data_IF_614538894298
#
_entry.id   IF_614538894298
#
_cell.length_a   1.000
_cell.length_b   1.000
_cell.length_c   1.000
_cell.angle_alpha   90.00
_cell.angle_beta   90.00
_cell.angle_gamma   90.00
#
_symmetry.space_group_name_H-M   'P 1'
#
loop_
_entity.id
_entity.type
_entity.pdbx_description
1 polymer ?
#
# COMPACT_ATOMS: atom_id res chain seq x y z
N UNK A 1 -55.91 32.62 -56.26
CA UNK A 1 -55.13 31.81 -56.15
C UNK A 1 -54.39 30.87 -55.51
N UNK A 2 -54.53 29.86 -54.48
CA UNK A 2 -54.02 29.32 -53.90
C UNK A 2 -52.66 28.22 -54.70
N UNK A 3 -52.21 27.34 -54.93
CA UNK A 3 -51.33 26.84 -53.92
C UNK A 3 -49.92 26.63 -53.68
N UNK A 4 -49.64 26.68 -52.49
CA UNK A 4 -48.00 25.47 -52.11
C UNK A 4 -46.57 26.41 -51.75
N UNK A 5 -46.25 26.09 -50.90
CA UNK A 5 -45.57 25.14 -50.61
C UNK A 5 -44.57 25.20 -49.07
N UNK A 6 -44.71 23.93 -48.35
CA UNK A 6 -44.24 23.64 -46.94
C UNK A 6 -42.54 24.41 -46.83
N UNK A 7 -42.01 24.79 -45.65
CA UNK A 7 -41.06 24.56 -44.96
C UNK A 7 -40.45 24.91 -43.30
N UNK A 8 -41.68 23.98 -42.78
CA UNK A 8 -41.26 24.20 -40.82
C UNK A 8 -39.59 23.30 -41.17
N UNK A 9 -39.13 24.51 -40.55
CA UNK A 9 -37.62 24.21 -39.85
C UNK A 9 -37.70 24.32 -38.50
N UNK A 10 -37.85 23.23 -37.79
CA UNK A 10 -37.79 22.84 -36.43
C UNK A 10 -36.51 22.64 -35.95
N UNK A 11 -35.66 24.01 -35.68
CA UNK A 11 -34.42 23.59 -34.92
C UNK A 11 -34.26 22.95 -33.66
N UNK A 12 -34.15 21.69 -33.79
CA UNK A 12 -33.59 20.87 -32.44
C UNK A 12 -32.31 21.76 -31.88
N UNK A 13 -32.22 22.38 -30.94
CA UNK A 13 -30.42 22.44 -30.53
C UNK A 13 -30.37 20.89 -29.80
N UNK A 14 -29.66 20.76 -30.30
CA UNK A 14 -28.96 19.14 -29.95
C UNK A 14 -27.83 20.15 -28.60
N UNK A 15 -28.17 20.09 -27.78
CA UNK A 15 -27.20 20.36 -27.01
C UNK A 15 -26.63 18.57 -26.99
N UNK A 16 -25.32 19.02 -27.04
CA UNK A 16 -24.34 17.75 -26.65
C UNK A 16 -23.89 18.56 -24.75
N UNK A 17 -24.46 18.15 -24.24
CA UNK A 17 -24.00 17.94 -22.68
C UNK A 17 -22.78 17.39 -22.66
N UNK A 18 -21.43 17.34 -23.88
CA UNK A 18 -20.20 16.44 -23.61
C UNK A 18 -19.79 16.30 -21.93
N UNK A 19 -20.27 14.86 -21.39
CA UNK A 19 -20.10 15.00 -19.85
C UNK A 19 -18.58 14.88 -20.03
N UNK A 20 -17.97 15.81 -19.43
CA UNK A 20 -16.69 15.72 -19.09
C UNK A 20 -16.72 14.81 -18.31
N UNK A 21 -16.17 13.47 -18.59
CA UNK A 21 -15.84 12.26 -17.95
C UNK A 21 -14.43 12.53 -17.02
N UNK A 22 -15.13 12.91 -15.58
CA UNK A 22 -14.19 13.45 -14.27
C UNK A 22 -12.74 12.69 -14.29
N UNK A 23 -12.01 13.55 -14.59
CA UNK A 23 -10.13 12.70 -14.51
C UNK A 23 -10.60 11.77 -12.71
N UNK A 24 -10.23 10.54 -12.72
CA UNK A 24 -10.25 9.89 -11.57
C UNK A 24 -8.96 10.45 -10.66
N UNK A 25 -9.16 10.91 -9.30
CA UNK A 25 -8.49 11.28 -8.58
C UNK A 25 -7.66 10.46 -7.44
N UNK A 26 -6.15 10.41 -8.21
CA UNK A 26 -5.37 9.57 -7.69
C UNK A 26 -5.12 10.03 -6.16
N UNK A 27 -5.29 11.16 -5.48
CA UNK A 27 -4.47 11.66 -4.30
C UNK A 27 -5.55 11.07 -3.16
N UNK A 28 -5.37 10.63 -2.03
CA UNK A 28 -6.04 10.02 -1.26
C UNK A 28 -6.93 9.01 -1.67
N UNK A 29 -6.81 7.85 -2.86
CA UNK A 29 -7.66 7.13 -3.51
C UNK A 29 -7.55 5.74 -2.44
N UNK A 30 -9.05 5.44 -1.88
CA UNK A 30 -8.60 4.69 -1.40
C UNK A 30 -9.31 3.47 -2.29
N UNK A 31 -9.08 1.70 -1.62
CA UNK A 31 -9.25 0.07 -2.67
C UNK A 31 -10.92 0.34 -2.94
N UNK A 32 -12.06 1.17 -2.25
CA UNK A 32 -12.81 1.34 -3.05
C UNK A 32 -13.24 2.33 -3.56
N UNK A 33 -12.76 3.42 -3.55
CA UNK A 33 -13.03 4.54 -4.51
C UNK A 33 -12.47 4.36 -5.54
N UNK A 34 -10.98 3.16 -6.03
CA UNK A 34 -10.99 2.50 -7.10
C UNK A 34 -11.63 1.16 -7.97
N UNK A 35 -12.09 0.45 -6.80
CA UNK A 35 -13.37 -0.63 -7.07
C UNK A 35 -14.37 0.41 -7.65
N UNK A 36 -14.82 0.88 -7.56
CA UNK A 36 -16.58 1.46 -8.13
C UNK A 36 -16.16 1.94 -9.28
N UNK A 37 -14.84 3.18 -9.62
CA UNK A 37 -14.74 3.33 -11.43
C UNK A 37 -14.36 2.20 -12.56
N UNK A 38 -14.03 0.78 -11.09
CA UNK A 38 -13.38 -0.13 -12.12
C UNK A 38 -14.88 -1.22 -12.92
N UNK A 39 -15.76 -1.16 -11.89
CA UNK A 39 -17.20 -1.84 -11.91
C UNK A 39 -18.26 -1.18 -13.40
N UNK A 40 -17.40 0.43 -13.86
CA UNK A 40 -18.50 1.17 -14.93
C UNK A 40 -17.29 1.42 -15.80
N UNK A 41 -16.19 0.80 -15.98
CA UNK A 41 -15.25 1.25 -16.87
C UNK A 41 -14.38 2.89 -17.20
N UNK A 42 -14.86 3.74 -16.13
CA UNK A 42 -13.89 4.66 -15.88
C UNK A 42 -12.76 4.83 -15.51
N UNK A 43 -12.23 3.57 -15.16
CA UNK A 43 -11.34 3.19 -14.89
C UNK A 43 -10.30 1.54 -15.19
N UNK A 44 -9.33 2.09 -16.06
CA UNK A 44 -9.03 0.19 -16.53
C UNK A 44 -7.47 0.57 -15.55
N UNK A 45 -7.46 -1.02 -14.73
CA UNK A 45 -6.39 -1.06 -14.05
C UNK A 45 -4.92 -0.32 -14.31
N UNK A 46 -5.28 -0.52 -16.07
CA UNK A 46 -3.31 -0.04 -16.96
C UNK A 46 -3.97 1.16 -16.67
N UNK A 47 -4.83 1.74 -17.09
CA UNK A 47 -5.23 3.57 -16.93
C UNK A 47 -4.68 4.17 -15.25
N UNK A 48 -4.74 3.07 -14.27
CA UNK A 48 -4.45 3.35 -12.77
C UNK A 48 -3.06 3.10 -12.69
N UNK A 49 -2.77 2.09 -13.22
CA UNK A 49 -0.97 1.70 -13.27
C UNK A 49 -0.23 2.88 -13.78
N UNK A 50 -0.71 3.07 -15.16
CA UNK A 50 0.03 4.54 -15.48
C UNK A 50 0.12 5.63 -14.96
N UNK A 51 -1.05 6.03 -14.32
CA UNK A 51 -1.24 7.26 -13.30
C UNK A 51 -0.07 7.05 -12.03
N UNK A 52 -0.11 6.01 -11.46
CA UNK A 52 0.80 5.53 -10.33
C UNK A 52 2.03 5.59 -10.96
N UNK A 53 2.79 5.24 -12.03
CA UNK A 53 3.65 5.07 -12.81
C UNK A 53 4.30 6.40 -13.03
N UNK A 54 3.83 7.31 -13.41
CA UNK A 54 3.89 8.69 -13.55
C UNK A 54 3.95 9.35 -12.17
N UNK A 55 3.47 9.69 -10.46
CA UNK A 55 3.56 9.74 -9.81
C UNK A 55 5.03 9.02 -9.07
N UNK A 56 5.42 8.53 -9.55
CA UNK A 56 6.50 7.33 -8.47
C UNK A 56 7.41 8.13 -9.63
N UNK A 57 7.71 8.41 -10.94
CA UNK A 57 8.67 8.89 -11.31
C UNK A 57 8.55 10.52 -11.29
N UNK A 58 8.09 11.34 -10.77
CA UNK A 58 7.64 12.44 -10.20
C UNK A 58 8.50 12.20 -8.84
N UNK A 59 8.26 11.89 -7.98
CA UNK A 59 8.81 12.07 -6.49
C UNK A 59 9.73 11.08 -6.06
N UNK A 60 9.66 9.72 -6.40
CA UNK A 60 10.81 9.15 -5.62
C UNK A 60 12.10 9.56 -6.35
N UNK A 61 12.81 10.37 -7.05
CA UNK A 61 13.98 11.57 -7.13
C UNK A 61 13.90 11.87 -5.89
N UNK A 62 13.31 12.48 -5.33
CA UNK A 62 13.36 13.14 -4.15
C UNK A 62 12.79 12.34 -2.65
N UNK A 63 12.10 11.30 -2.72
CA UNK A 63 11.57 10.70 -1.90
C UNK A 63 12.69 8.91 -1.40
N UNK A 64 13.43 7.98 -2.66
CA UNK A 64 13.75 7.20 -2.66
C UNK A 64 12.93 6.03 -1.60
N UNK A 65 12.01 6.17 -2.61
CA UNK A 65 11.13 5.13 -1.49
C UNK A 65 11.21 3.81 -2.39
N UNK A 66 11.33 3.70 -3.46
CA UNK A 66 11.06 2.82 -4.39
C UNK A 66 12.87 2.45 -5.47
N UNK A 67 13.08 1.16 -4.66
CA UNK A 67 14.31 0.91 -5.19
C UNK A 67 14.57 -0.30 -6.28
N UNK A 68 13.75 -0.76 -6.72
CA UNK A 68 13.11 -1.85 -7.61
C UNK A 68 11.87 -1.26 -8.07
N UNK A 69 11.83 -1.55 -10.12
CA UNK A 69 10.90 -0.68 -9.96
C UNK A 69 10.26 -2.13 -11.70
N UNK A 70 9.09 -3.06 -11.85
CA UNK A 70 9.11 -3.71 -12.93
C UNK A 70 7.90 -2.87 -14.19
N UNK A 71 8.26 -1.73 -14.47
CA UNK A 71 7.01 -0.80 -15.18
C UNK A 71 6.74 -2.48 -16.20
N UNK A 72 7.15 -2.78 -17.03
CA UNK A 72 6.64 -3.73 -18.35
C UNK A 72 5.97 -4.76 -17.78
N UNK A 73 6.57 -5.35 -16.66
CA UNK A 73 5.43 -6.44 -16.17
C UNK A 73 4.42 -6.14 -15.23
N UNK A 74 4.67 -4.66 -14.72
CA UNK A 74 3.52 -4.21 -14.02
C UNK A 74 1.89 -4.24 -14.92
N UNK A 75 2.76 -2.99 -16.23
CA UNK A 75 1.59 -2.64 -17.11
C UNK A 75 1.01 -4.10 -18.10
N UNK A 76 1.79 -5.24 -18.00
CA UNK A 76 1.07 -6.27 -18.44
C UNK A 76 0.00 -7.45 -17.58
N UNK A 77 0.12 -7.11 -16.16
CA UNK A 77 -0.35 -7.28 -14.93
C UNK A 77 -1.94 -6.52 -15.17
N UNK A 78 -1.97 -5.50 -15.27
CA UNK A 78 -2.97 -4.55 -15.77
C UNK A 78 -3.93 -4.72 -16.87
N UNK A 79 -3.03 -5.24 -17.74
CA UNK A 79 -3.79 -5.70 -19.10
C UNK A 79 -4.53 -6.95 -19.29
N UNK A 80 -4.05 -7.84 -18.30
CA UNK A 80 -4.40 -9.29 -17.73
C UNK A 80 -5.81 -8.88 -16.87
N UNK A 81 -5.40 -8.40 -15.45
CA UNK A 81 -6.61 -7.81 -15.14
C UNK A 81 -7.92 -7.17 -15.27
N UNK A 82 -7.59 -6.32 -16.19
CA UNK A 82 -8.52 -5.62 -17.57
C UNK A 82 -9.32 -6.89 -17.93
N UNK A 83 -8.17 -7.77 -18.48
CA UNK A 83 -8.83 -9.03 -19.49
C UNK A 83 -10.00 -9.99 -18.75
N UNK A 84 -9.21 -10.72 -17.74
CA UNK A 84 -10.00 -11.26 -16.64
C UNK A 84 -11.64 -10.71 -16.34
N UNK A 85 -11.49 -9.07 -15.82
CA UNK A 85 -12.66 -8.45 -15.86
C UNK A 85 -13.56 -8.49 -16.87
N UNK A 86 -13.06 -8.18 -18.12
CA UNK A 86 -14.23 -8.07 -19.13
C UNK A 86 -14.82 -9.40 -19.27
N UNK A 87 -13.89 -10.52 -18.98
CA UNK A 87 -14.64 -12.02 -19.44
C UNK A 87 -15.72 -12.34 -18.09
N UNK A 88 -15.23 -12.05 -17.51
CA UNK A 88 -16.17 -12.20 -15.84
C UNK A 88 -17.48 -11.36 -16.14
N UNK A 89 -17.97 -10.47 -17.14
CA UNK A 89 -18.68 -9.84 -17.38
C UNK A 89 -19.31 -8.75 -16.36
N UNK A 90 -20.50 -8.42 -16.49
CA UNK A 90 -21.59 -6.81 -15.77
C UNK A 90 -21.78 -8.01 -14.23
N UNK A 91 -21.90 -7.09 -13.17
CA UNK A 91 -21.38 -7.66 -11.68
C UNK A 91 -20.69 -8.84 -11.47
N UNK A 92 -19.23 -9.21 -11.85
CA UNK A 92 -18.34 -9.91 -11.60
C UNK A 92 -17.03 -9.40 -10.41
N UNK A 93 -17.21 -8.04 -10.88
CA UNK A 93 -16.25 -7.12 -9.45
C UNK A 93 -16.70 -7.89 -8.29
N UNK A 94 -17.78 -8.23 -7.89
CA UNK A 94 -18.32 -9.16 -6.69
C UNK A 94 -17.59 -10.46 -6.43
N UNK A 95 -17.34 -11.28 -7.25
CA UNK A 95 -16.63 -12.32 -7.73
C UNK A 95 -15.31 -12.57 -7.45
N UNK A 96 -14.93 -11.26 -8.35
CA UNK A 96 -13.16 -11.03 -8.04
C UNK A 96 -12.53 -10.85 -6.90
N UNK A 97 -11.15 -11.03 -7.02
CA UNK A 97 -10.88 -10.79 -5.39
C UNK A 97 -10.81 -9.21 -5.40
N UNK A 98 -10.55 -8.85 -3.97
CA UNK A 98 -10.70 -7.70 -3.07
C UNK A 98 -9.70 -6.76 -3.94
N UNK A 99 -8.89 -6.82 -4.30
CA UNK A 99 -7.58 -6.31 -4.69
C UNK A 99 -7.11 -6.34 -6.40
N UNK A 100 -8.22 -7.00 -7.09
CA UNK A 100 -8.24 -7.34 -8.27
C UNK A 100 -7.99 -6.08 -9.47
N UNK A 101 -6.60 -5.60 -10.02
CA UNK A 101 -6.43 -5.06 -10.60
C UNK A 101 -5.59 -3.69 -9.84
N UNK A 102 -5.56 -3.31 -8.69
CA UNK A 102 -5.22 -2.66 -7.80
C UNK A 102 -3.74 -2.89 -7.50
N UNK A 103 -2.68 -1.42 -7.95
CA UNK A 103 -1.86 -1.86 -7.39
C UNK A 103 -1.01 -2.01 -6.35
N UNK A 104 -0.04 -2.93 -5.59
CA UNK A 104 0.28 -2.83 -4.58
C UNK A 104 2.07 -3.07 -4.45
N UNK A 105 2.50 -2.11 -3.86
CA UNK A 105 3.90 -2.09 -3.57
C UNK A 105 4.45 -3.19 -2.74
N UNK A 106 5.37 -3.81 -2.67
CA UNK A 106 5.98 -4.48 -1.33
C UNK A 106 7.18 -4.24 -0.84
N UNK A 107 7.86 -4.31 0.34
CA UNK A 107 9.11 -4.02 1.13
C UNK A 107 9.64 -5.09 0.16
N UNK A 108 10.97 -4.34 0.03
CA UNK A 108 12.52 -5.52 -0.75
C UNK A 108 12.73 -6.99 -0.41
N UNK A 109 12.12 -7.28 0.68
CA UNK A 109 12.98 -8.39 1.61
C UNK A 109 11.33 -9.69 1.16
N UNK A 110 10.53 -9.35 0.28
CA UNK A 110 9.38 -9.84 0.05
C UNK A 110 9.69 -10.55 -1.44
N UNK A 111 10.44 -11.93 -1.47
CA UNK A 111 9.99 -12.12 -2.76
C UNK A 111 8.64 -12.13 -3.91
N UNK A 112 9.60 -11.86 -4.91
CA UNK A 112 8.62 -11.56 -6.21
C UNK A 112 8.77 -11.94 -7.62
N UNK A 113 8.40 -13.06 -8.39
CA UNK A 113 8.68 -14.14 -9.20
C UNK A 113 7.55 -14.13 -10.22
N UNK A 114 6.73 -13.73 -10.14
CA UNK A 114 5.46 -14.08 -11.19
C UNK A 114 5.15 -13.09 -12.46
N UNK A 115 5.15 -13.88 -13.34
CA UNK A 115 5.06 -14.04 -14.78
C UNK A 115 5.98 -12.98 -15.73
N UNK A 116 7.33 -13.19 -15.61
CA UNK A 116 8.02 -13.06 -16.65
C UNK A 116 9.11 -11.95 -16.39
N UNK A 117 9.32 -11.53 -14.73
CA UNK A 117 9.76 -10.32 -14.20
C UNK A 117 10.40 -11.05 -12.94
N UNK A 118 11.85 -11.40 -12.97
CA UNK A 118 11.76 -11.69 -11.51
C UNK A 118 12.69 -10.27 -11.20
N UNK A 119 12.05 -9.67 -10.48
CA UNK A 119 12.64 -8.75 -9.32
C UNK A 119 13.47 -9.29 -8.26
N UNK A 120 14.73 -8.39 -7.82
CA UNK A 120 14.97 -8.82 -7.03
C UNK A 120 15.02 -9.86 -5.64
N UNK A 121 15.33 -9.81 -4.33
CA UNK A 121 14.88 -9.90 -2.97
C UNK A 121 16.59 -9.37 -2.53
N UNK A 122 16.36 -8.48 -2.20
CA UNK A 122 17.67 -8.23 -1.91
C UNK A 122 17.77 -7.63 0.33
N UNK A 123 16.27 -6.86 0.42
CA UNK A 123 16.57 -6.67 1.74
C UNK A 123 17.20 -5.72 2.03
N UNK A 124 17.02 -4.54 1.31
CA UNK A 124 17.98 -3.21 1.48
C UNK A 124 19.94 -4.00 1.04
N UNK A 125 20.16 -5.23 0.75
CA UNK A 125 21.63 -5.48 1.34
C UNK A 125 22.12 -5.31 -0.44
N UNK A 126 23.34 -5.15 -0.49
CA UNK A 126 23.89 -5.21 -1.87
C UNK A 126 24.28 -7.14 -2.21
N UNK A 127 24.60 -7.48 -1.15
CA UNK A 127 24.97 -9.04 -1.41
C UNK A 127 23.91 -9.91 -2.10
N UNK A 128 23.03 -9.55 -2.34
CA UNK A 128 21.60 -9.91 -2.80
C UNK A 128 21.16 -9.26 -3.79
N UNK A 129 21.77 -8.31 -4.33
CA UNK A 129 21.48 -8.04 -5.44
C UNK A 129 21.88 -9.15 -6.75
N UNK A 130 20.80 -9.57 -7.71
CA UNK A 130 20.69 -10.28 -8.46
C UNK A 130 20.21 -11.42 -8.51
N UNK A 131 19.59 -11.63 -6.76
CA UNK A 131 18.98 -12.78 -6.50
C UNK A 131 18.21 -13.04 -7.32
N UNK A 132 17.53 -14.19 -8.21
CA UNK A 132 16.15 -14.47 -8.55
C UNK A 132 15.56 -15.64 -7.67
N UNK A 133 14.38 -14.93 -6.53
CA UNK A 133 13.58 -15.86 -5.89
C UNK A 133 13.16 -16.51 -6.77
N UNK A 134 12.71 -18.27 -6.25
CA UNK A 134 12.30 -19.07 -7.04
C UNK A 134 10.42 -19.36 -7.15
N UNK A 135 10.21 -18.25 -6.12
CA UNK A 135 8.30 -18.15 -6.47
C UNK A 135 7.97 -16.95 -5.66
N UNK A 136 6.83 -16.46 -5.82
CA UNK A 136 6.12 -15.48 -4.90
C UNK A 136 6.12 -15.67 -3.52
N UNK A 137 6.32 -14.88 -2.64
CA UNK A 137 6.33 -14.89 -1.38
C UNK A 137 4.73 -15.78 -0.94
N UNK A 138 4.25 -16.31 0.19
CA UNK A 138 3.15 -16.91 0.54
C UNK A 138 2.04 -15.51 1.10
N UNK A 139 1.09 -15.34 0.10
CA UNK A 139 0.10 -15.16 0.35
C UNK A 139 -1.37 -15.83 0.31
N UNK A 140 -1.65 -15.59 1.77
CA UNK A 140 -2.64 -17.69 1.47
C UNK A 140 -3.53 -17.44 0.04
N UNK A 141 -3.60 -18.95 -0.49
CA UNK A 141 -4.16 -18.79 -1.98
C UNK A 141 -5.55 -18.95 -1.26
N UNK A 142 -6.33 -18.41 -0.36
CA UNK A 142 -7.76 -18.59 0.07
C UNK A 142 -8.50 -17.52 -0.42
N UNK A 143 -7.60 -16.44 -0.22
CA UNK A 143 -8.53 -15.03 -0.13
C UNK A 143 -8.49 -14.64 -1.90
N UNK A 144 -8.31 -15.37 -2.90
CA UNK A 144 -8.42 -15.17 -4.26
C UNK A 144 -7.09 -14.08 -4.66
N UNK A 145 -6.12 -13.84 -4.11
CA UNK A 145 -5.11 -12.54 -4.94
C UNK A 145 -4.82 -13.07 -6.04
N UNK A 146 -5.31 -11.83 -6.39
CA UNK A 146 -4.67 -11.78 -8.09
C UNK A 146 -3.15 -12.31 -8.35
N UNK A 147 -2.82 -13.14 -9.41
CA UNK A 147 -1.18 -13.98 -9.16
C UNK A 147 -0.15 -12.68 -9.33
N UNK A 148 -0.62 -11.80 -9.55
CA UNK A 148 0.41 -10.77 -10.47
C UNK A 148 0.16 -9.32 -9.59
N UNK A 149 0.86 -9.36 -7.98
CA UNK A 149 1.21 -7.57 -7.70
C UNK A 149 1.81 -6.70 -8.89
N UNK A 150 1.60 -5.50 -8.44
CA UNK A 150 2.32 -4.14 -9.46
C UNK A 150 3.94 -4.21 -8.60
N UNK A 151 4.66 -4.87 -8.89
CA UNK A 151 5.67 -5.08 -7.60
C UNK A 151 7.04 -4.06 -7.79
N UNK A 152 6.52 -2.95 -7.02
CA UNK A 152 7.51 -1.85 -6.71
C UNK A 152 8.39 -2.22 -5.39
N UNK A 153 9.41 -2.10 -5.58
CA UNK A 153 10.39 -2.65 -4.12
C UNK A 153 10.64 -1.07 -3.53
N UNK A 154 10.63 -1.44 -2.15
CA UNK A 154 10.39 -0.36 -1.44
C UNK A 154 11.52 -0.28 -0.21
N UNK A 155 12.42 0.67 -0.21
CA UNK A 155 13.52 1.09 0.17
C UNK A 155 13.24 0.51 1.75
N UNK A 156 14.35 -0.43 2.29
CA UNK A 156 14.42 -0.73 3.25
C UNK A 156 15.36 -0.34 3.82
N UNK A 157 15.38 0.85 4.94
CA UNK A 157 16.64 1.45 5.87
C UNK A 157 16.91 1.06 6.92
N UNK A 158 17.63 -0.15 6.41
CA UNK A 158 18.74 -1.17 7.19
C UNK A 158 19.78 -0.60 8.30
N UNK A 159 19.24 0.20 9.09
CA UNK A 159 20.15 0.96 10.40
C UNK A 159 19.19 2.05 11.00
N UNK A 160 19.58 1.71 12.25
CA UNK A 160 19.56 3.25 12.74
C UNK A 160 20.28 4.31 12.55
N UNK A 161 19.83 4.82 11.57
CA UNK A 161 21.13 6.16 11.07
C UNK A 161 20.60 7.63 11.63
N UNK A 162 20.80 7.95 13.32
CA UNK A 162 20.60 9.18 13.73
C UNK A 162 21.19 10.58 13.03
N UNK A 163 21.16 10.62 12.00
CA UNK A 163 21.70 11.86 10.68
C UNK A 163 21.32 12.04 9.71
N UNK A 164 20.84 13.27 9.13
CA UNK A 164 20.59 13.21 7.95
C UNK A 164 22.31 12.90 7.04
N UNK A 165 22.22 13.05 6.02
CA UNK A 165 23.59 13.21 5.17
C UNK A 165 23.25 14.62 4.99
N UNK A 166 24.37 15.43 4.86
CA UNK A 166 24.74 16.85 3.97
C UNK A 166 24.52 16.08 2.20
N UNK A 167 24.25 17.63 2.06
CA UNK A 167 23.74 17.55 0.65
C UNK A 167 24.45 17.08 -0.59
N UNK A 168 23.35 16.26 -1.35
CA UNK A 168 24.69 15.70 -2.92
C UNK A 168 25.36 16.67 -3.74
N UNK A 169 26.77 16.35 -4.01
CA UNK A 169 27.15 17.04 -4.95
C UNK A 169 26.44 16.51 -6.66
N UNK A 170 26.21 17.71 -7.44
CA UNK A 170 26.17 17.46 -9.06
C UNK A 170 25.40 16.44 -9.85
N UNK A 171 24.64 17.08 -10.68
CA UNK A 171 25.03 17.08 -12.05
C UNK A 171 24.45 16.18 -12.99
N UNK A 172 23.52 15.57 -13.10
CA UNK A 172 23.36 14.50 -14.31
C UNK A 172 22.16 14.57 -14.21
N UNK A 173 20.97 14.58 -15.41
CA UNK A 173 20.11 14.86 -15.71
C UNK A 173 18.96 13.74 -15.07
N UNK A 174 17.43 13.48 -14.49
CA UNK A 174 17.10 12.84 -14.06
C UNK A 174 16.25 12.08 -14.96
N UNK A 175 16.09 12.15 -16.16
CA UNK A 175 15.78 11.37 -17.41
C UNK A 175 16.59 10.00 -17.65
N UNK A 176 17.52 10.01 -17.49
CA UNK A 176 18.50 9.00 -17.79
C UNK A 176 18.59 7.97 -16.78
N UNK A 177 17.98 7.82 -15.63
CA UNK A 177 18.38 6.97 -14.50
C UNK A 177 17.07 6.22 -14.20
N UNK A 178 15.96 6.36 -15.20
CA UNK A 178 14.64 5.64 -14.54
C UNK A 178 14.83 4.17 -15.58
N UNK A 179 15.78 3.96 -16.55
CA UNK A 179 15.81 3.54 -17.71
C UNK A 179 16.33 2.07 -17.32
N UNK A 180 17.19 2.15 -16.63
CA UNK A 180 18.31 0.47 -16.03
C UNK A 180 18.44 0.89 -14.97
N UNK A 181 17.59 0.45 -13.59
CA UNK A 181 18.44 0.05 -12.23
C UNK A 181 18.68 -1.55 -12.05
N UNK A 182 18.34 -2.18 -13.21
CA UNK A 182 19.10 -3.84 -12.91
C UNK A 182 20.36 -4.43 -12.53
N UNK A 183 20.94 -2.96 -12.92
CA UNK A 183 22.48 -3.18 -12.76
C UNK A 183 23.25 -2.04 -12.06
N UNK A 184 22.80 -1.72 -11.14
CA UNK A 184 23.36 -0.26 -9.82
C UNK A 184 24.20 -1.18 -8.67
N UNK A 185 25.21 -1.03 -8.82
CA UNK A 185 26.16 -1.60 -7.54
C UNK A 185 26.13 -0.90 -6.68
N UNK A 186 26.09 0.20 -6.95
CA UNK A 186 25.89 1.59 -5.31
C UNK A 186 24.45 1.16 -4.51
N UNK A 187 24.84 1.35 -3.00
CA UNK A 187 23.68 1.02 -2.19
C UNK A 187 22.32 2.29 -2.65
N UNK A 188 21.01 1.72 -2.26
CA UNK A 188 20.18 2.40 -2.76
C UNK A 188 20.49 4.02 -1.34
N UNK A 189 19.64 5.10 -2.25
CA UNK A 189 19.88 6.34 -1.71
C UNK A 189 19.46 6.33 -0.41
N UNK A 190 19.03 6.75 0.76
CA UNK A 190 18.70 6.92 1.94
C UNK A 190 17.02 7.39 1.59
N UNK A 191 16.18 6.63 2.56
CA UNK A 191 14.83 7.19 2.00
C UNK A 191 14.21 8.65 2.92
N UNK A 192 13.53 9.27 2.10
CA UNK A 192 13.36 10.37 3.17
C UNK A 192 11.81 11.08 3.28
N UNK A 193 11.77 11.53 4.48
CA UNK A 193 10.06 11.71 4.82
C UNK A 193 9.44 12.42 3.91
N UNK A 194 8.42 12.35 3.24
CA UNK A 194 7.51 13.06 2.35
C UNK A 194 7.42 14.20 3.24
N UNK A 195 7.00 14.74 4.31
CA UNK A 195 6.12 15.81 5.19
C UNK A 195 7.16 16.68 5.79
N UNK A 196 8.58 15.96 6.63
CA UNK A 196 9.79 16.92 6.66
C UNK A 196 10.89 16.37 6.21
N UNK A 197 11.50 16.81 5.01
CA UNK A 197 12.55 15.99 4.60
C UNK A 197 14.15 15.90 5.27
N UNK A 198 14.20 16.70 6.76
CA UNK A 198 15.34 16.43 7.45
C UNK A 198 14.81 15.69 8.43
N UNK A 199 14.20 14.62 8.31
CA UNK A 199 13.46 14.14 9.30
C UNK A 199 13.35 12.23 8.97
N UNK A 200 13.61 11.92 10.07
CA UNK A 200 13.52 10.59 9.34
C UNK A 200 12.31 10.31 9.42
N UNK A 201 11.80 8.82 7.94
CA UNK A 201 11.04 8.11 7.88
C UNK A 201 10.50 7.10 8.71
N UNK A 202 11.95 6.49 10.00
CA UNK A 202 11.79 5.68 10.61
C UNK A 202 12.30 3.90 9.49
N UNK A 203 12.27 3.34 10.20
CA UNK A 203 12.29 1.91 9.31
C UNK A 203 11.97 0.63 10.36
N UNK A 204 12.07 -0.48 9.13
CA UNK A 204 12.48 -0.96 8.20
C UNK A 204 11.70 -1.06 7.13
N UNK A 205 10.54 -0.85 7.19
CA UNK A 205 9.57 -0.67 6.07
C UNK A 205 9.30 1.13 5.60
N UNK A 206 10.39 1.34 5.61
CA UNK A 206 10.59 3.00 4.78
C UNK A 206 9.95 3.14 3.96
N UNK A 207 10.16 2.47 2.70
CA UNK A 207 9.62 2.84 1.44
C UNK A 207 8.48 2.32 1.38
N UNK A 208 7.36 1.76 2.32
CA UNK A 208 5.83 1.02 1.69
C UNK A 208 5.47 2.48 2.79
N UNK A 209 5.87 3.09 4.13
CA UNK A 209 5.22 4.29 4.62
C UNK A 209 5.62 5.29 3.93
N UNK A 210 6.49 5.93 2.99
CA UNK A 210 6.48 6.86 2.20
C UNK A 210 5.79 7.12 0.90
N UNK A 211 5.75 5.91 0.41
CA UNK A 211 5.36 5.49 -1.38
C UNK A 211 3.51 5.68 -0.91
N UNK A 212 3.18 4.78 0.42
CA UNK A 212 1.82 5.52 1.18
C UNK A 212 1.52 7.11 1.55
N UNK A 213 2.37 7.82 2.12
CA UNK A 213 1.91 8.51 2.77
C UNK A 213 1.96 9.68 1.60
N UNK A 214 3.11 9.40 -0.12
CA UNK A 214 2.81 10.90 -1.05
C UNK A 214 2.07 10.15 -2.46
N UNK A 215 1.10 9.09 -1.90
CA UNK A 215 0.11 8.73 -3.11
C UNK A 215 0.91 8.13 -3.96
N UNK A 216 1.76 7.37 -4.08
CA UNK A 216 2.59 7.00 -5.11
C UNK A 216 1.92 5.35 -5.44
N UNK A 217 1.40 4.83 -4.37
CA UNK A 217 0.06 3.50 -4.41
C UNK A 217 -1.06 3.70 -3.51
N UNK A 218 -2.20 3.25 -3.92
CA UNK A 218 -2.79 3.28 -2.50
C UNK A 218 -3.15 2.34 -1.51
N UNK A 219 -2.09 1.07 -1.89
CA UNK A 219 -1.73 -0.03 -1.11
C UNK A 219 -0.37 -0.44 -0.89
N UNK A 220 0.19 -0.47 -0.02
CA UNK A 220 1.50 -0.96 0.51
C UNK A 220 1.55 -1.99 1.50
N UNK A 221 2.43 -2.95 1.41
CA UNK A 221 3.07 -4.16 2.14
C UNK A 221 4.59 -3.80 3.07
N UNK A 222 4.40 -4.31 3.82
CA UNK A 222 5.60 -4.17 5.11
C UNK A 222 5.81 -5.69 5.27
N UNK A 223 6.95 -5.83 6.11
CA UNK A 223 7.34 -6.33 7.54
C UNK A 223 7.51 -5.73 8.35
N UNK A 224 7.16 -6.78 10.09
CA UNK A 224 7.62 -6.35 11.49
C UNK A 224 8.36 -7.63 11.86
N UNK A 225 9.29 -7.58 12.26
CA UNK A 225 9.97 -7.98 13.74
C UNK A 225 9.69 -7.32 14.87
N UNK A 226 9.93 -5.83 14.94
CA UNK A 226 9.92 -5.03 16.37
C UNK A 226 9.99 -3.61 15.36
N UNK A 227 8.61 -2.91 15.28
CA UNK A 227 8.42 -1.58 15.53
C UNK A 227 8.65 -1.42 13.79
N UNK A 228 8.77 -2.15 13.29
CA UNK A 228 9.02 -2.02 11.70
C UNK A 228 8.43 -1.62 10.53
N UNK A 229 6.97 -1.98 10.37
CA UNK A 229 5.89 -1.55 10.41
C UNK A 229 4.95 -0.36 11.09
N UNK A 230 4.98 -0.12 12.49
CA UNK A 230 4.87 0.22 12.98
C UNK A 230 5.02 2.03 13.46
N UNK A 231 6.36 1.33 13.19
CA UNK A 231 7.68 3.28 13.57
C UNK A 231 7.59 3.77 12.55
N UNK A 232 7.67 3.51 10.72
CA UNK A 232 7.18 4.35 9.97
C UNK A 232 5.99 4.66 9.43
N UNK A 233 5.16 3.82 10.01
CA UNK A 233 3.99 4.54 10.01
C UNK A 233 3.58 5.54 10.47
N UNK A 234 3.62 5.51 11.75
CA UNK A 234 3.76 6.71 12.53
C UNK A 234 4.57 7.75 12.01
N UNK A 235 5.95 7.34 11.41
CA UNK A 235 6.26 8.69 11.08
C UNK A 235 6.15 9.79 9.93
N UNK A 236 5.36 8.37 9.09
CA UNK A 236 4.88 9.34 7.42
C UNK A 236 3.41 9.08 7.72
N UNK A 237 2.84 9.26 8.82
CA UNK A 237 1.70 9.63 9.08
C UNK A 237 0.30 8.96 8.55
N UNK A 238 0.41 7.63 8.19
CA UNK A 238 -0.04 6.44 7.51
C UNK A 238 -0.88 5.29 8.39
N UNK A 239 -1.51 4.55 8.17
CA UNK A 239 -1.60 3.27 8.88
C UNK A 239 -1.23 2.22 8.65
N UNK A 240 -0.36 1.44 9.81
CA UNK A 240 -0.12 0.51 9.67
C UNK A 240 -0.54 -0.96 10.32
N UNK A 241 -0.50 -1.82 9.85
CA UNK A 241 -1.36 -3.02 10.77
C UNK A 241 0.18 -4.11 11.05
N UNK A 242 -0.09 -4.47 12.22
CA UNK A 242 1.17 -5.55 12.80
C UNK A 242 0.45 -6.51 12.84
N UNK A 243 -0.10 -7.65 12.03
CA UNK A 243 -0.93 -8.62 12.30
C UNK A 243 -0.23 -9.39 13.85
N UNK A 244 -1.16 -10.44 14.34
CA UNK A 244 -0.82 -11.80 15.29
C UNK A 244 0.28 -12.09 14.20
N UNK A 245 1.40 -12.86 14.68
CA UNK A 245 2.51 -13.72 13.88
C UNK A 245 1.86 -14.90 13.21
N UNK A 246 1.49 -15.17 12.16
CA UNK A 246 1.54 -16.29 11.93
C UNK A 246 0.12 -15.90 10.89
N UNK A 247 -0.70 -14.91 11.19
CA UNK A 247 -2.05 -14.48 10.99
C UNK A 247 -1.51 -14.74 9.33
N UNK A 248 -0.43 -13.98 8.66
CA UNK A 248 0.02 -13.87 7.29
C UNK A 248 1.23 -15.11 6.97
N UNK A 249 1.11 -15.43 6.37
CA UNK A 249 2.52 -16.50 6.09
C UNK A 249 3.19 -15.40 5.73
N UNK A 250 4.77 -16.02 5.77
CA UNK A 250 6.42 -15.32 6.03
C UNK A 250 7.16 -16.32 4.57
N UNK A 251 6.29 -17.41 3.97
CA UNK A 251 7.20 -17.98 3.06
C UNK A 251 7.97 -17.37 1.78
N UNK A 252 8.76 -17.18 1.73
CA UNK A 252 9.43 -16.19 0.49
C UNK A 252 9.76 -15.05 0.95
N UNK A 253 9.70 -14.71 2.30
CA UNK A 253 10.08 -13.43 2.81
C UNK A 253 11.10 -13.69 3.66
N UNK A 254 12.28 -12.61 3.59
CA UNK A 254 13.72 -12.88 4.09
C UNK A 254 13.13 -12.30 5.77
N UNK A 255 13.44 -12.98 6.37
CA UNK A 255 13.26 -12.91 8.09
C UNK A 255 14.64 -12.14 8.81
N UNK A 256 14.02 -12.14 9.82
CA UNK A 256 15.06 -11.71 10.83
C UNK A 256 15.02 -13.30 12.10
N UNK A 257 13.41 -12.89 12.40
CA UNK A 257 13.00 -13.74 13.35
C UNK A 257 11.61 -14.54 13.64
N UNK A 258 11.67 -16.16 13.34
CA UNK A 258 10.68 -16.85 13.11
C UNK A 258 9.86 -16.62 13.95
N UNK A 259 10.01 -15.82 15.60
CA UNK A 259 9.32 -15.89 16.55
C UNK A 259 8.40 -14.43 16.44
N UNK A 260 8.88 -13.52 15.68
CA UNK A 260 8.28 -12.25 15.79
C UNK A 260 7.84 -11.65 14.90
N UNK A 261 8.78 -11.93 13.59
CA UNK A 261 8.51 -11.51 11.99
C UNK A 261 7.03 -11.71 11.48
N UNK A 262 6.04 -10.80 11.02
CA UNK A 262 5.02 -10.70 10.41
C UNK A 262 5.00 -9.78 9.50
N UNK A 263 4.39 -10.59 8.42
CA UNK A 263 3.99 -9.90 6.69
C UNK A 263 2.60 -8.75 7.01
N UNK A 264 2.65 -7.65 6.79
CA UNK A 264 1.60 -6.33 7.79
C UNK A 264 1.40 -5.78 6.34
N UNK A 265 0.46 -4.64 6.94
CA UNK A 265 -0.29 -3.89 5.79
C UNK A 265 0.15 -2.24 5.79
N UNK A 266 0.27 -1.66 5.15
CA UNK A 266 -0.27 0.14 5.00
C UNK A 266 -0.31 0.79 4.21
N UNK A 267 -1.60 1.63 4.79
CA UNK A 267 -2.97 1.77 3.74
C UNK A 267 -3.89 1.22 3.77
N UNK A 268 -4.66 1.86 4.03
CA UNK A 268 -6.09 0.79 3.74
C UNK A 268 -6.11 -0.81 4.14
N UNK A 269 -5.42 -0.39 4.91
CA UNK A 269 -5.04 -1.50 6.00
C UNK A 269 -5.37 -3.13 5.84
N UNK A 270 -6.71 -2.45 6.66
CA UNK A 270 -7.89 -3.92 6.60
C UNK A 270 -8.31 -4.50 5.04
N UNK A 271 -8.55 -3.78 3.96
CA UNK A 271 -8.30 -4.35 2.61
C UNK A 271 -7.28 -5.38 2.24
N UNK A 272 -5.99 -5.17 2.47
CA UNK A 272 -5.20 -5.74 2.29
C UNK A 272 -4.47 -7.08 3.17
N UNK A 273 -5.12 -6.34 4.66
CA UNK A 273 -4.66 -7.89 5.86
C UNK A 273 -6.03 -9.24 5.53
N UNK A 274 -7.17 -8.33 4.76
CA UNK A 274 -8.07 -9.42 4.44
C UNK A 274 -7.96 -10.56 3.26
N UNK A 275 -7.11 -9.52 2.28
CA UNK A 275 -6.14 -10.48 1.53
C UNK A 275 -5.46 -11.00 1.50
N UNK A 276 -4.55 -11.14 2.49
CA UNK A 276 -3.03 -11.86 3.17
C UNK A 276 -3.55 -12.69 4.17
N UNK A 277 -4.52 -12.80 5.10
CA UNK A 277 -4.48 -13.71 6.01
C UNK A 277 -4.57 -14.76 5.12
N UNK A 278 -4.42 -16.21 6.28
CA UNK A 278 -4.81 -17.64 6.26
C UNK A 278 -3.50 -18.56 6.27
N UNK A 279 -4.52 -19.68 6.52
CA UNK A 279 -3.00 -20.65 6.52
C UNK A 279 -2.54 -20.97 5.06
N UNK A 280 -1.00 -21.16 5.10
CA UNK A 280 -0.10 -21.11 3.93
C UNK A 280 0.92 -22.77 4.22
N UNK A 281 0.52 -24.10 3.42
CA UNK A 281 1.68 -25.17 3.88
C UNK A 281 2.90 -24.76 3.69
N UNK A 282 3.65 -23.98 3.31
CA UNK A 282 4.96 -23.38 3.10
C UNK A 282 5.34 -23.09 4.46
N UNK A 283 4.34 -22.38 5.36
CA UNK A 283 4.72 -21.53 6.75
C UNK A 283 3.50 -22.10 7.75
N UNK A 284 3.58 -23.58 7.33
CA UNK A 284 2.27 -24.14 8.14
C UNK A 284 2.46 -24.10 9.58
N UNK A 285 4.06 -24.27 9.94
CA UNK A 285 3.91 -24.01 11.89
C UNK A 285 3.63 -22.11 12.34
N UNK A 286 3.56 -21.59 11.50
CA UNK A 286 3.27 -20.16 11.93
C UNK A 286 2.00 -20.15 11.50
N UNK A 287 1.47 -20.37 10.83
CA UNK A 287 -0.06 -20.17 10.05
C UNK A 287 -0.78 -21.38 10.75
N UNK A 288 -0.57 -22.24 11.07
CA UNK A 288 -2.11 -23.46 11.63
C UNK A 288 -2.39 -22.91 12.57
N UNK A 289 -1.96 -22.54 13.61
CA UNK A 289 -2.95 -21.96 15.03
C UNK A 289 -3.60 -20.81 14.56
N UNK A 290 -2.78 -19.79 14.31
CA UNK A 290 -3.42 -18.10 13.80
C UNK A 290 -4.68 -18.02 13.20
N UNK A 291 -4.62 -18.80 11.89
CA UNK A 291 -5.12 -19.19 10.99
C UNK A 291 -6.77 -19.71 11.16
N UNK A 292 -6.69 -20.30 12.59
CA UNK A 292 -7.95 -20.86 12.90
C UNK A 292 -8.66 -19.69 14.03
N UNK A 293 -8.27 -18.16 13.84
CA UNK A 293 -8.80 -16.65 14.69
C UNK A 293 -8.98 -16.03 13.55
N UNK A 294 -8.75 -16.20 12.31
CA UNK A 294 -9.36 -15.78 11.13
C UNK A 294 -11.24 -15.11 11.28
N UNK A 295 -12.17 -14.33 10.89
CA UNK A 295 -13.17 -14.27 11.47
C UNK A 295 -14.11 -14.78 10.15
N UNK A 296 -14.91 -15.64 10.31
CA UNK A 296 -15.74 -15.84 9.45
C UNK A 296 -16.78 -14.34 9.22
N UNK A 297 -16.67 -14.46 7.48
CA UNK A 297 -17.07 -13.17 7.09
C UNK A 297 -16.51 -12.09 6.58
N UNK A 298 -14.94 -12.08 7.02
CA UNK A 298 -14.22 -11.38 6.72
C UNK A 298 -14.04 -10.03 7.67
N UNK A 299 -12.75 -9.41 7.33
CA UNK A 299 -11.89 -8.39 8.83
C UNK A 299 -12.82 -6.95 8.20
N UNK A 300 -13.07 -7.24 7.44
CA UNK A 300 -13.98 -5.59 7.01
C UNK A 300 -15.43 -5.61 7.56
N UNK A 301 -15.97 -6.29 7.76
CA UNK A 301 -17.25 -6.32 8.49
C UNK A 301 -17.32 -5.87 10.18
N UNK A 302 -16.07 -5.58 10.40
CA UNK A 302 -15.68 -4.74 12.22
C UNK A 302 -15.21 -3.30 11.95
N UNK A 303 -15.27 -2.57 10.56
CA UNK A 303 -15.50 -1.21 10.27
C UNK A 303 -16.86 -0.50 10.43
N UNK A 304 -16.80 -0.18 12.27
CA UNK A 304 -17.95 0.39 12.42
C UNK A 304 -17.41 1.67 13.18
N UNK A 305 -18.09 3.10 12.75
CA UNK A 305 -17.87 3.99 13.59
C UNK A 305 -17.87 4.29 15.34
N UNK A 306 -18.74 3.21 15.49
CA UNK A 306 -19.19 3.09 16.87
C UNK A 306 -18.77 1.86 17.58
N UNK A 307 -17.50 1.56 16.71
CA UNK A 307 -16.84 0.20 16.95
C UNK A 307 -16.36 0.38 18.37
N UNK A 308 -15.80 1.90 19.03
CA UNK A 308 -15.34 1.79 20.10
C UNK A 308 -16.25 1.93 21.40
N UNK A 309 -17.67 2.12 20.90
CA UNK A 309 -18.79 2.60 22.33
C UNK A 309 -18.65 0.80 22.94
N UNK A 310 -18.88 1.26 24.29
CA UNK A 310 -18.50 0.57 25.61
C UNK A 310 -17.32 -0.40 25.78
N UNK A 311 -16.37 0.04 24.55
CA UNK A 311 -14.96 -0.80 25.06
C UNK A 311 -14.03 -0.30 26.29
N UNK A 312 -13.23 -0.94 26.33
CA UNK A 312 -12.56 -0.26 27.68
C UNK A 312 -10.74 -0.29 27.32
N UNK A 313 -10.86 0.60 27.11
CA UNK A 313 -9.04 0.81 26.53
C UNK A 313 -8.33 1.29 27.49
N UNK A 314 -6.88 0.24 27.60
CA UNK A 314 -5.83 -0.29 28.58
C UNK A 314 -4.55 1.38 28.12
N UNK A 315 -4.46 2.33 29.29
CA UNK A 315 -3.35 3.63 28.53
C UNK A 315 -1.99 2.85 28.99
N UNK A 316 -1.01 2.83 28.00
CA UNK A 316 0.34 2.72 28.41
C UNK A 316 0.98 4.14 28.98
N UNK A 317 1.10 4.07 30.26
CA UNK A 317 1.59 5.52 30.43
C UNK A 317 3.05 5.17 31.31
N UNK A 318 3.89 5.88 31.98
CA UNK A 318 4.85 6.16 33.14
C UNK A 318 5.78 4.65 32.86
N UNK A 319 6.64 4.50 32.52
CA UNK A 319 7.94 3.37 32.16
C UNK A 319 7.55 2.83 30.81
N UNK A 320 6.48 3.15 29.70
CA UNK A 320 6.14 2.39 28.73
C UNK A 320 6.24 3.56 27.59
N UNK A 321 5.51 4.51 27.84
CA UNK A 321 5.64 5.81 26.66
C UNK A 321 5.98 7.44 27.86
N UNK A 322 6.80 7.69 27.43
CA UNK A 322 7.26 9.01 28.12
C UNK A 322 7.49 9.94 27.39
N UNK A 323 6.25 11.38 27.74
CA UNK A 323 6.61 12.85 26.74
C UNK A 323 7.44 13.99 27.40
N UNK A 324 8.02 14.53 26.99
CA UNK A 324 8.85 15.52 27.95
C UNK A 324 7.33 16.47 28.45
N UNK A 325 6.82 16.61 29.46
CA UNK A 325 6.30 17.89 29.79
C UNK A 325 6.26 18.84 28.52
N UNK A 326 4.97 19.48 28.42
CA UNK A 326 4.58 20.63 27.32
C UNK A 326 5.30 20.48 25.84
N UNK A 327 6.06 19.23 26.08
CA UNK A 327 5.95 18.61 23.66
C UNK A 327 4.92 18.92 23.40
N UNK A 328 5.23 18.90 21.93
CA UNK A 328 4.04 18.73 20.67
C UNK A 328 3.04 17.21 20.71
N UNK A 329 4.06 16.29 21.23
CA UNK A 329 3.44 15.09 21.53
C UNK A 329 2.79 14.69 23.02
N UNK A 330 3.48 15.59 23.79
CA UNK A 330 2.37 15.19 25.10
C UNK A 330 0.80 15.62 24.89
N UNK A 331 0.66 16.86 24.22
CA UNK A 331 -0.48 17.39 24.13
C UNK A 331 -1.14 16.77 22.87
N UNK A 332 -0.46 16.31 21.83
CA UNK A 332 -1.18 15.84 20.37
C UNK A 332 -1.73 14.32 20.82
N UNK A 333 -0.95 13.54 22.05
CA UNK A 333 -1.62 12.30 22.71
C UNK A 333 -2.67 12.26 23.36
N UNK A 334 -2.93 14.07 24.38
CA UNK A 334 -3.83 13.91 25.54
C UNK A 334 -4.85 14.70 24.31
N UNK A 335 -5.09 16.28 23.08
CA UNK A 335 -5.99 15.73 22.32
C UNK A 335 -6.91 14.61 21.60
N UNK A 336 -5.61 13.75 21.09
CA UNK A 336 -6.49 12.45 20.47
C UNK A 336 -6.92 11.28 21.56
N UNK A 337 -6.80 11.54 22.74
CA UNK A 337 -7.38 10.74 23.53
C UNK A 337 -8.22 11.78 24.29
N UNK A 338 -8.66 13.07 24.11
CA UNK A 338 -9.68 13.33 24.86
C UNK A 338 -10.96 13.16 23.45
N UNK A 339 -10.73 12.90 22.52
CA UNK A 339 -11.51 12.94 21.08
C UNK A 339 -12.24 11.27 20.84
N UNK A 340 -10.99 10.28 21.12
CA UNK A 340 -11.76 8.99 21.34
C UNK A 340 -12.76 9.07 22.68
N UNK A 341 -12.53 9.70 24.05
CA UNK A 341 -13.17 9.50 25.09
C UNK A 341 -14.90 10.65 25.16
N UNK A 342 -14.94 11.41 24.07
CA UNK A 342 -15.69 12.11 23.80
C UNK A 342 -16.81 11.47 23.54
N UNK A 343 -18.06 11.52 23.25
CA UNK A 343 -19.28 10.43 23.24
C UNK A 343 -19.60 9.37 24.07
N UNK A 344 -19.14 9.03 24.84
CA UNK A 344 -19.41 7.98 26.13
C UNK A 344 -19.02 6.88 25.36
N UNK A 345 -18.18 7.05 24.93
CA UNK A 345 -17.61 5.43 24.04
C UNK A 345 -16.66 4.92 24.39
N UNK A 346 -15.77 5.13 25.63
CA UNK A 346 -15.11 4.08 26.65
C UNK A 346 -15.16 4.24 27.93
N UNK A 347 -15.09 3.07 28.62
CA UNK A 347 -15.02 2.79 30.06
C UNK A 347 -13.73 3.09 30.26
N UNK A 348 -13.15 3.79 31.33
CA UNK A 348 -11.86 4.00 32.16
C UNK A 348 -11.83 2.93 33.06
N UNK A 349 -10.22 2.67 32.70
CA UNK A 349 -9.42 2.33 33.88
C UNK A 349 -8.59 2.77 33.92
N UNK A 350 -8.14 3.24 35.17
CA UNK A 350 -6.97 3.73 35.36
C UNK A 350 -6.17 2.13 36.27
N UNK A 351 -4.86 2.15 36.09
CA UNK A 351 -4.45 1.82 36.69
C UNK A 351 -2.89 3.00 36.57
#
# INVERSE_FOLDING_TARGET
MLPSAARSHLAFPFLLAAAAATAFELEEATVDSIRRPFAHGDLTSRGLVELYLRRIAALDPALHAVVELDQDGALAAADRADAARRLAGDGALSALPLLHGAPVLVKDNISTAGGGSALNATAGSLALVGSRPAGDAGMSSGSGVPARWFLVRLASASGVTSAPPASPPDGVPAAARARSRSHQISPPPLPFNPYVPSATPCSSSSGSAIAAAANMVAVTIGTETDGSIMCPSSYNSVVGIKPTVGLTSRAGVIIISPRMDTVGTVSDAVHVLEATVGYDPRDAEATRMASQYIPEGAYRKFLNIDGLRGKRLGILRKDFFWFPSGSVQQKVFHDHFNTITQDGRIVRKAN
#
